data_IF_804416590447
#
_entry.id   IF_804416590447
#
_cell.length_a   1.000
_cell.length_b   1.000
_cell.length_c   1.000
_cell.angle_alpha   90.00
_cell.angle_beta   90.00
_cell.angle_gamma   90.00
#
_symmetry.space_group_name_H-M   'P 1'
#
loop_
_entity.id
_entity.type
_entity.pdbx_description
1 polymer ?
#
# COMPACT_ATOMS: atom_id res chain seq x y z
N UNK A 1 -13.64 -49.06 -26.19
CA UNK A 1 -14.42 -47.79 -25.92
C UNK A 1 -14.27 -47.37 -24.50
N UNK A 2 -13.93 -48.09 -23.30
CA UNK A 2 -13.01 -47.83 -22.21
C UNK A 2 -11.54 -47.07 -22.27
N UNK A 3 -10.74 -47.41 -23.08
CA UNK A 3 -9.47 -46.94 -23.70
C UNK A 3 -10.06 -45.12 -23.79
N UNK A 4 -10.84 -45.02 -24.72
CA UNK A 4 -11.44 -43.81 -25.59
C UNK A 4 -12.13 -42.67 -24.32
N UNK A 5 -12.15 -43.35 -22.98
CA UNK A 5 -12.65 -42.80 -22.26
C UNK A 5 -11.76 -41.95 -21.12
N UNK A 6 -11.13 -42.80 -21.06
CA UNK A 6 -9.72 -41.79 -20.34
C UNK A 6 -9.08 -41.10 -20.62
N UNK A 7 -9.14 -40.94 -22.44
CA UNK A 7 -8.36 -40.14 -22.89
C UNK A 7 -9.56 -38.75 -22.86
N UNK A 8 -10.82 -38.69 -22.68
CA UNK A 8 -11.37 -37.93 -22.76
C UNK A 8 -11.83 -37.36 -21.46
N UNK A 9 -11.73 -38.15 -20.37
CA UNK A 9 -11.73 -37.90 -19.13
C UNK A 9 -10.11 -36.75 -18.48
N UNK A 10 -9.07 -37.51 -19.30
CA UNK A 10 -7.80 -36.70 -18.89
C UNK A 10 -7.80 -35.38 -19.45
N UNK A 11 -8.75 -35.54 -20.96
CA UNK A 11 -8.26 -33.95 -21.19
C UNK A 11 -9.02 -33.10 -20.99
N UNK A 12 -10.16 -33.06 -19.92
CA UNK A 12 -10.80 -32.85 -19.48
C UNK A 12 -10.38 -32.29 -18.09
N UNK A 13 -9.88 -33.02 -17.44
CA UNK A 13 -9.41 -32.53 -16.26
C UNK A 13 -8.14 -31.39 -16.78
N UNK A 14 -7.25 -31.43 -17.84
CA UNK A 14 -6.44 -30.91 -17.81
C UNK A 14 -6.81 -29.42 -18.69
N UNK A 15 -7.76 -29.69 -18.70
CA UNK A 15 -8.89 -28.11 -19.42
C UNK A 15 -9.26 -27.24 -18.38
N UNK A 16 -9.14 -27.88 -17.17
CA UNK A 16 -9.84 -27.35 -16.17
C UNK A 16 -8.40 -26.90 -15.36
N UNK A 17 -7.00 -27.45 -14.94
CA UNK A 17 -5.96 -27.10 -15.12
C UNK A 17 -6.02 -25.81 -15.89
N UNK A 18 -6.25 -25.35 -16.47
CA UNK A 18 -5.83 -24.85 -17.58
C UNK A 18 -6.65 -22.78 -17.18
N UNK A 19 -7.16 -22.95 -16.57
CA UNK A 19 -7.88 -21.65 -16.13
C UNK A 19 -6.67 -20.56 -15.26
N UNK A 20 -5.84 -19.56 -16.22
CA UNK A 20 -5.73 -19.09 -15.30
C UNK A 20 -6.01 -18.02 -14.17
N UNK A 21 -5.22 -18.30 -13.40
CA UNK A 21 -5.37 -17.58 -12.16
C UNK A 21 -4.95 -16.08 -12.26
N UNK A 22 -5.84 -15.27 -12.21
CA UNK A 22 -6.24 -14.12 -12.31
C UNK A 22 -5.88 -13.18 -11.58
N UNK A 23 -4.62 -12.79 -11.35
CA UNK A 23 -4.32 -11.97 -10.09
C UNK A 23 -4.59 -10.92 -10.64
N UNK A 24 -5.53 -10.12 -9.85
CA UNK A 24 -6.33 -9.36 -9.72
C UNK A 24 -5.06 -8.37 -8.87
N UNK A 25 -4.30 -7.42 -9.87
CA UNK A 25 -3.41 -6.85 -9.38
C UNK A 25 -4.58 -5.48 -9.28
N UNK A 26 -4.36 -4.71 -8.32
CA UNK A 26 -4.98 -3.06 -7.90
C UNK A 26 -3.80 -2.61 -8.10
N UNK A 27 -4.70 -1.43 -9.24
CA UNK A 27 -4.12 0.07 -9.53
C UNK A 27 -4.59 1.23 -8.76
N UNK A 28 -3.58 1.72 -8.49
CA UNK A 28 -3.97 3.31 -7.95
C UNK A 28 -4.42 4.06 -8.76
N UNK A 29 -5.41 4.45 -9.02
CA UNK A 29 -6.37 5.92 -9.48
C UNK A 29 -6.31 7.09 -9.09
N UNK A 30 -6.07 7.17 -7.85
CA UNK A 30 -6.46 8.39 -6.65
C UNK A 30 -5.60 8.31 -5.73
N UNK A 31 -4.44 8.79 -5.01
CA UNK A 31 -3.88 9.21 -4.17
C UNK A 31 -4.73 10.23 -3.22
N UNK A 32 -5.66 9.68 -1.79
CA UNK A 32 -6.12 10.62 -0.69
C UNK A 32 -5.23 10.62 0.51
N UNK A 33 -4.40 12.05 1.04
CA UNK A 33 -3.85 12.09 2.49
C UNK A 33 -4.39 13.07 2.79
N UNK A 34 -4.34 12.51 4.40
CA UNK A 34 -5.50 13.27 4.98
C UNK A 34 -4.43 13.26 6.67
N UNK A 35 -4.82 14.62 7.19
CA UNK A 35 -4.27 14.62 9.12
C UNK A 35 -2.15 14.87 8.78
N UNK A 36 -2.27 15.57 7.66
CA UNK A 36 -0.75 16.06 7.29
C UNK A 36 -1.15 17.27 7.62
N UNK A 37 -0.67 18.00 8.62
CA UNK A 37 -0.59 19.44 8.95
C UNK A 37 0.56 20.93 8.19
N UNK A 38 1.60 20.26 8.80
CA UNK A 38 3.09 20.58 8.48
C UNK A 38 3.67 20.09 6.87
N UNK A 39 3.86 18.80 7.22
CA UNK A 39 4.16 17.68 5.90
C UNK A 39 3.10 18.34 4.57
N UNK A 40 3.31 18.60 3.52
CA UNK A 40 2.92 18.49 2.27
C UNK A 40 2.74 17.45 1.51
N UNK A 41 1.37 17.34 0.59
CA UNK A 41 1.16 15.93 -0.01
C UNK A 41 2.22 15.12 -0.62
N UNK A 42 2.92 16.14 -1.36
CA UNK A 42 3.65 15.65 -2.60
C UNK A 42 5.22 15.02 -1.60
N UNK A 43 5.62 15.76 -0.24
CA UNK A 43 6.47 14.68 0.54
C UNK A 43 6.12 13.47 1.16
N UNK A 44 4.42 13.40 1.52
CA UNK A 44 4.15 12.06 1.67
C UNK A 44 4.40 11.02 0.66
N UNK A 45 3.82 11.75 -0.28
CA UNK A 45 3.42 10.27 -1.67
C UNK A 45 5.02 10.11 -1.99
N UNK A 46 6.21 11.13 -2.03
CA UNK A 46 8.03 10.69 -2.03
C UNK A 46 8.31 9.89 -0.93
N UNK A 47 8.07 10.28 0.39
CA UNK A 47 8.35 9.47 1.86
C UNK A 47 7.56 7.73 1.00
N UNK A 48 6.57 7.67 0.69
CA UNK A 48 6.01 6.65 0.94
C UNK A 48 5.90 5.62 -0.86
N UNK A 49 6.57 6.19 -1.35
CA UNK A 49 7.38 5.63 -2.98
C UNK A 49 6.28 5.18 -3.93
N UNK A 50 4.62 5.97 -3.57
CA UNK A 50 3.96 5.30 -4.38
C UNK A 50 3.44 6.45 -5.21
N UNK A 51 3.07 5.99 -6.49
CA UNK A 51 1.86 6.84 -7.66
C UNK A 51 1.59 6.46 -7.98
N UNK A 52 0.19 7.57 -8.86
CA UNK A 52 -0.46 6.95 -9.26
C UNK A 52 -0.22 5.77 -10.55
N UNK A 53 -1.11 5.04 -10.64
CA UNK A 53 -0.79 3.62 -11.71
C UNK A 53 -0.15 2.74 -11.20
N UNK A 54 0.23 3.01 -9.91
CA UNK A 54 1.54 1.45 -9.22
C UNK A 54 0.22 0.50 -8.63
N UNK A 55 1.15 -0.11 -8.77
CA UNK A 55 0.41 -2.02 -8.55
C UNK A 55 0.21 -1.51 -6.92
N UNK A 56 -0.77 -1.92 -6.33
CA UNK A 56 -0.87 -2.19 -4.97
C UNK A 56 -1.42 -3.39 -4.47
N UNK A 57 -0.59 -3.98 -3.63
CA UNK A 57 -0.98 -5.53 -2.59
C UNK A 57 -0.83 -4.93 -1.61
N UNK A 58 -1.15 -6.37 -0.47
CA UNK A 58 -0.73 -6.77 0.95
C UNK A 58 0.81 -5.68 1.30
N UNK A 59 2.02 -6.70 0.37
CA UNK A 59 3.19 -5.88 0.43
C UNK A 59 3.74 -4.53 0.46
N UNK A 60 2.70 -4.36 -0.48
CA UNK A 60 3.02 -2.98 -0.93
C UNK A 60 2.37 -1.85 0.07
N UNK A 61 1.62 -1.84 1.10
CA UNK A 61 0.97 -0.87 2.01
C UNK A 61 1.58 -1.43 2.67
N UNK A 62 2.34 -2.54 3.59
CA UNK A 62 3.09 -2.66 4.45
C UNK A 62 4.37 -1.92 4.46
N UNK A 63 4.77 -1.67 2.85
CA UNK A 63 5.96 -1.07 2.72
C UNK A 63 5.75 0.54 2.94
N UNK A 64 4.64 0.68 2.21
CA UNK A 64 4.16 2.50 2.58
C UNK A 64 3.91 1.97 4.07
N UNK A 65 3.40 1.14 5.37
CA UNK A 65 3.66 2.02 6.58
C UNK A 65 5.02 2.12 7.27
N UNK A 66 5.76 1.41 6.58
CA UNK A 66 6.86 0.95 7.07
C UNK A 66 7.75 2.37 7.19
N UNK A 67 7.99 2.87 5.99
CA UNK A 67 8.40 4.04 5.16
C UNK A 67 8.29 5.16 6.04
N UNK A 68 6.80 5.21 6.11
CA UNK A 68 6.15 6.19 6.85
C UNK A 68 6.47 6.25 8.29
N UNK A 69 6.21 4.92 8.46
CA UNK A 69 6.69 4.92 10.28
C UNK A 69 8.55 5.60 10.45
N UNK A 70 8.66 5.11 9.51
CA UNK A 70 10.10 5.53 9.31
C UNK A 70 11.01 6.79 8.92
N UNK A 71 10.38 7.72 9.27
CA UNK A 71 10.88 8.94 8.75
C UNK A 71 10.87 9.34 10.39
N UNK A 72 9.97 9.38 11.52
CA UNK A 72 9.70 9.56 12.69
C UNK A 72 8.98 10.77 12.96
N UNK A 73 8.34 10.93 11.62
CA UNK A 73 7.48 12.35 11.94
C UNK A 73 6.00 11.50 12.17
N UNK A 74 5.67 11.16 12.12
CA UNK A 74 4.00 10.53 11.83
C UNK A 74 3.97 9.68 13.75
N UNK A 75 3.03 10.16 14.73
CA UNK A 75 2.85 8.95 15.60
C UNK A 75 1.46 7.89 15.32
N UNK A 76 0.85 8.08 14.02
CA UNK A 76 0.30 7.01 13.76
C UNK A 76 -0.04 7.16 12.03
N UNK A 77 -0.04 5.85 11.13
CA UNK A 77 -0.38 6.16 10.08
C UNK A 77 -1.40 4.88 9.62
N UNK A 78 -2.43 5.14 9.21
CA UNK A 78 -3.60 4.18 8.67
C UNK A 78 -3.30 4.56 6.88
N UNK A 79 -2.95 3.24 6.02
CA UNK A 79 -3.21 2.59 5.16
C UNK A 79 -4.52 1.99 4.12
N UNK A 80 -5.31 2.41 3.79
CA UNK A 80 -6.49 1.84 3.15
C UNK A 80 -6.65 2.06 1.60
N UNK A 81 -7.05 0.62 0.91
CA UNK A 81 -6.88 0.81 -0.45
C UNK A 81 -8.31 0.48 -0.86
N UNK A 82 -9.10 1.07 -1.66
CA UNK A 82 -10.85 0.69 -1.82
C UNK A 82 -11.08 1.76 -2.96
N UNK A 83 -11.83 0.63 -4.06
CA UNK A 83 -12.12 1.76 -4.94
C UNK A 83 -11.13 1.71 -6.15
N UNK A 84 -9.83 1.26 -5.81
CA UNK A 84 -8.51 2.14 -6.76
C UNK A 84 -8.01 3.16 -5.85
N UNK A 85 -9.00 3.66 -5.17
CA UNK A 85 -7.86 5.16 -4.26
C UNK A 85 -7.13 4.28 -2.78
N UNK A 86 -6.12 4.92 -2.87
CA UNK A 86 -5.32 4.69 -1.50
C UNK A 86 -5.59 5.87 -0.36
N UNK A 87 -5.71 5.15 0.18
CA UNK A 87 -5.76 6.75 1.00
C UNK A 87 -4.81 6.47 2.68
N UNK A 88 -4.24 7.36 2.98
CA UNK A 88 -3.29 7.94 3.65
C UNK A 88 -3.98 8.67 4.84
N UNK A 89 -3.81 8.35 6.12
CA UNK A 89 -4.25 8.51 7.11
C UNK A 89 -3.11 9.12 8.31
N UNK A 90 -2.72 10.07 8.57
CA UNK A 90 -1.70 10.49 9.42
C UNK A 90 -2.31 11.38 10.29
N UNK A 91 -1.34 11.20 11.54
CA UNK A 91 -0.79 11.91 12.92
C UNK A 91 0.36 12.24 13.08
N UNK A 92 0.85 13.65 12.90
CA UNK A 92 2.05 14.18 12.87
C UNK A 92 2.48 13.93 14.05
N UNK A 93 3.44 13.83 14.70
CA UNK A 93 3.99 14.30 16.07
C UNK A 93 4.54 15.73 16.18
N UNK A 94 4.24 15.99 17.34
CA UNK A 94 4.16 17.09 17.73
C UNK A 94 5.90 18.07 17.73
N UNK A 95 5.99 18.99 17.25
CA UNK A 95 7.13 19.64 17.34
C UNK A 95 7.72 20.00 18.73
N UNK A 96 9.10 19.71 18.63
CA UNK A 96 9.90 19.37 19.96
C UNK A 96 10.63 20.61 19.93
N UNK A 97 9.80 21.81 19.93
CA UNK A 97 11.12 22.98 19.35
C UNK A 97 10.98 23.97 20.71
N UNK A 98 10.28 23.43 22.03
CA UNK A 98 10.05 24.25 22.81
C UNK A 98 11.17 23.54 24.36
N UNK A 99 11.93 22.41 23.35
CA UNK A 99 13.40 21.77 24.58
C UNK A 99 13.82 22.58 23.86
N UNK A 100 14.36 22.87 22.97
CA UNK A 100 15.49 23.33 22.27
C UNK A 100 15.80 24.77 22.98
N UNK A 101 14.64 25.42 23.05
CA UNK A 101 14.45 26.92 23.79
C UNK A 101 15.26 26.69 25.31
N UNK A 102 14.64 25.82 25.84
CA UNK A 102 14.87 25.02 27.01
C UNK A 102 16.85 25.44 27.39
N UNK A 103 16.82 24.16 26.64
CA UNK A 103 18.48 24.32 26.78
C UNK A 103 19.40 25.49 26.51
N UNK A 104 18.79 26.58 26.06
CA UNK A 104 19.65 27.55 25.28
C UNK A 104 19.82 28.74 26.84
N UNK A 105 18.95 28.32 27.64
CA UNK A 105 18.57 29.47 28.72
C UNK A 105 19.47 28.82 29.62
N UNK A 106 19.82 27.68 30.01
CA UNK A 106 20.90 26.92 30.70
C UNK A 106 22.61 27.51 30.20
#
# INVERSE_FOLDING_TARGET
MIKDFYKILFCMIMLMFSYPLSTYSEIVEQIEIKGNKRIPNETIKMFSSVSVNDDINTEKINDILKQLYGTGFFSDVKVDFDNNILKILLIENPIIENIFFEGIKA
#
